data_IF_719027571094
#
_entry.id   IF_719027571094
#
_cell.length_a   1.000
_cell.length_b   1.000
_cell.length_c   1.000
_cell.angle_alpha   90.00
_cell.angle_beta   90.00
_cell.angle_gamma   90.00
#
_symmetry.space_group_name_H-M   'P 1'
#
loop_
_entity.id
_entity.type
_entity.pdbx_description
1 polymer ?
#
# COMPACT_ATOMS: atom_id res chain seq x y z
N UNK A 1 64.54 43.73 34.12
CA UNK A 1 63.30 43.10 34.26
C UNK A 1 63.65 41.36 36.14
N UNK A 2 63.12 41.42 36.69
CA UNK A 2 63.12 41.07 37.96
C UNK A 2 63.12 39.48 37.65
N UNK A 3 63.93 38.25 37.36
CA UNK A 3 63.66 37.37 37.79
C UNK A 3 62.83 37.07 39.49
N UNK A 4 61.55 36.86 39.77
CA UNK A 4 60.94 36.34 40.84
C UNK A 4 61.21 34.85 41.00
N UNK A 5 62.56 34.50 41.73
CA UNK A 5 63.08 33.32 41.89
C UNK A 5 62.05 32.33 43.31
N UNK A 6 61.21 31.48 43.10
CA UNK A 6 60.21 31.12 43.84
C UNK A 6 60.60 30.03 44.34
N UNK A 7 61.74 29.46 44.82
CA UNK A 7 62.45 28.52 44.95
C UNK A 7 62.77 28.63 46.20
N UNK A 8 62.26 29.74 47.09
CA UNK A 8 63.02 29.55 48.24
C UNK A 8 62.02 29.96 49.52
N UNK A 9 60.51 29.78 49.34
CA UNK A 9 59.65 30.10 50.05
C UNK A 9 58.99 28.95 51.11
N UNK A 10 59.62 27.77 51.71
CA UNK A 10 58.95 26.79 52.35
C UNK A 10 59.22 27.76 53.80
N UNK A 11 57.92 28.30 53.90
CA UNK A 11 57.65 28.85 54.83
C UNK A 11 55.78 28.26 55.22
N UNK A 12 55.80 27.84 56.24
CA UNK A 12 54.54 26.55 56.40
C UNK A 12 53.47 28.18 56.79
N UNK A 13 53.02 28.57 55.67
CA UNK A 13 51.70 29.88 56.18
C UNK A 13 50.67 28.36 55.79
N UNK A 14 49.73 28.92 56.70
CA UNK A 14 48.42 27.74 56.14
C UNK A 14 47.58 28.47 55.07
N UNK A 15 48.26 29.29 54.32
CA UNK A 15 47.49 29.83 53.39
C UNK A 15 48.40 30.51 51.84
N UNK A 16 49.90 29.05 52.19
CA UNK A 16 50.81 28.90 50.72
C UNK A 16 50.54 28.44 49.68
N UNK A 17 50.64 28.68 48.89
CA UNK A 17 50.54 28.26 47.21
C UNK A 17 51.39 27.05 47.31
N UNK A 18 50.83 25.60 47.81
CA UNK A 18 50.91 23.82 47.78
C UNK A 18 51.14 23.58 46.45
N UNK A 19 52.24 23.37 45.97
CA UNK A 19 52.37 22.66 44.35
C UNK A 19 51.86 21.18 44.41
N UNK A 20 51.79 20.89 45.98
CA UNK A 20 51.20 19.30 45.50
C UNK A 20 49.52 19.28 45.01
N UNK A 21 49.11 20.56 45.34
CA UNK A 21 47.42 20.21 44.86
C UNK A 21 47.18 20.47 44.12
N UNK A 22 48.58 20.64 42.86
CA UNK A 22 47.73 20.81 41.55
C UNK A 22 48.63 19.03 40.60
N UNK A 23 48.92 18.14 41.55
CA UNK A 23 48.61 16.50 40.98
C UNK A 23 47.39 16.38 40.93
N UNK A 24 47.19 16.46 39.72
CA UNK A 24 45.87 16.05 38.69
C UNK A 24 45.43 14.42 39.34
N UNK A 25 44.12 14.62 40.09
CA UNK A 25 43.45 13.21 40.62
C UNK A 25 43.66 12.37 39.27
N UNK A 26 44.50 11.11 39.76
CA UNK A 26 44.73 10.33 38.42
C UNK A 26 42.89 10.16 38.06
N UNK A 27 42.88 10.31 36.89
CA UNK A 27 41.23 10.19 36.45
C UNK A 27 40.52 9.28 36.45
N UNK A 28 39.55 9.62 37.86
CA UNK A 28 38.92 8.54 37.96
C UNK A 28 38.29 7.72 36.86
N UNK A 29 39.02 6.42 36.76
CA UNK A 29 38.30 5.68 35.84
C UNK A 29 36.96 5.43 36.02
N UNK A 30 35.99 6.25 36.28
CA UNK A 30 34.47 5.97 35.99
C UNK A 30 34.32 4.59 35.03
N UNK A 31 33.98 3.48 35.69
CA UNK A 31 33.75 2.22 34.75
C UNK A 31 31.99 3.05 34.61
N UNK A 32 31.99 3.07 33.25
CA UNK A 32 30.74 3.61 32.98
C UNK A 32 29.89 2.32 32.72
N UNK A 33 28.70 2.36 33.71
CA UNK A 33 27.80 1.57 34.17
C UNK A 33 27.04 1.32 33.13
N UNK A 34 27.16 -0.03 32.13
CA UNK A 34 26.74 -0.43 30.95
C UNK A 34 25.14 -0.17 30.95
N UNK A 35 24.26 0.48 30.02
CA UNK A 35 23.23 0.26 30.56
C UNK A 35 22.59 -1.14 30.57
N UNK A 36 21.49 -1.93 30.77
CA UNK A 36 20.50 -3.49 30.65
C UNK A 36 20.89 -3.30 29.24
N UNK A 37 20.77 -2.33 28.52
CA UNK A 37 21.03 -2.85 26.70
C UNK A 37 22.83 -3.47 26.00
N UNK A 38 23.23 -2.54 26.54
CA UNK A 38 24.67 -2.15 26.67
C UNK A 38 25.27 -3.86 27.06
N UNK A 39 24.87 -4.29 28.25
CA UNK A 39 25.07 -5.10 28.67
C UNK A 39 24.47 -6.49 27.85
N UNK A 40 23.66 -6.77 27.32
CA UNK A 40 22.80 -7.66 27.25
C UNK A 40 23.88 -7.63 25.67
N UNK A 41 24.64 -6.73 24.94
CA UNK A 41 25.27 -6.46 23.94
C UNK A 41 26.39 -6.98 23.90
N UNK A 42 27.26 -6.65 25.21
CA UNK A 42 28.27 -7.20 25.67
C UNK A 42 28.04 -8.38 25.76
N UNK A 43 27.28 -9.21 26.50
CA UNK A 43 27.01 -10.53 26.27
C UNK A 43 27.09 -11.28 24.77
N UNK A 44 26.71 -10.97 23.76
CA UNK A 44 26.31 -11.19 22.68
C UNK A 44 27.65 -11.10 22.20
N UNK A 45 28.77 -9.96 22.51
CA UNK A 45 29.76 -9.75 21.30
C UNK A 45 31.12 -10.76 22.15
N UNK A 46 31.01 -10.80 23.82
CA UNK A 46 31.47 -12.19 24.28
C UNK A 46 31.18 -13.58 23.59
N UNK A 47 30.03 -13.40 23.62
CA UNK A 47 29.60 -14.79 22.28
C UNK A 47 30.15 -15.22 21.10
N UNK A 48 30.45 -13.74 20.65
CA UNK A 48 31.17 -14.52 18.86
C UNK A 48 32.62 -15.12 18.82
N UNK A 49 32.65 -15.60 17.65
CA UNK A 49 34.13 -16.63 17.98
C UNK A 49 35.27 -15.31 17.24
N UNK A 50 36.30 -15.44 18.24
CA UNK A 50 37.47 -14.60 18.10
C UNK A 50 37.67 -13.98 16.42
N UNK A 51 37.75 -14.88 15.21
CA UNK A 51 37.42 -14.44 14.06
C UNK A 51 36.77 -13.11 13.62
N UNK A 52 35.66 -12.89 14.50
CA UNK A 52 34.72 -11.78 14.23
C UNK A 52 35.54 -10.55 15.13
N UNK A 53 36.01 -10.77 15.97
CA UNK A 53 36.65 -9.50 17.27
C UNK A 53 37.45 -8.24 15.90
N UNK A 54 37.94 -8.73 15.04
CA UNK A 54 38.79 -7.60 14.21
C UNK A 54 37.56 -6.77 13.27
N UNK A 55 38.20 -5.38 13.57
CA UNK A 55 37.43 -5.04 12.55
C UNK A 55 36.68 -4.65 11.57
N UNK A 56 37.60 -5.33 10.46
CA UNK A 56 37.08 -6.00 9.01
C UNK A 56 36.04 -6.67 9.51
N UNK A 57 35.43 -7.67 9.90
CA UNK A 57 35.34 -8.65 10.63
C UNK A 57 33.66 -8.10 11.22
N UNK A 58 33.77 -6.96 12.15
CA UNK A 58 32.67 -6.53 12.51
C UNK A 58 32.39 -5.73 11.42
N UNK A 59 32.83 -4.53 10.64
CA UNK A 59 32.18 -3.84 9.80
C UNK A 59 31.42 -4.71 9.04
N UNK A 60 31.95 -6.05 8.01
CA UNK A 60 31.50 -6.81 7.51
C UNK A 60 29.88 -7.48 8.36
N UNK A 61 30.10 -7.78 9.49
CA UNK A 61 28.66 -8.87 10.19
C UNK A 61 28.10 -7.33 10.34
N UNK A 62 28.03 -6.48 10.20
CA UNK A 62 27.05 -5.59 10.54
C UNK A 62 26.42 -4.74 9.45
N UNK A 63 27.25 -5.29 8.87
CA UNK A 63 26.66 -4.54 6.88
C UNK A 63 25.54 -5.26 6.62
N UNK A 64 26.34 -6.62 6.93
CA UNK A 64 25.52 -7.93 6.88
C UNK A 64 23.92 -8.10 7.66
N UNK A 65 23.81 -7.52 8.51
CA UNK A 65 23.32 -7.60 10.11
C UNK A 65 22.01 -6.23 9.54
N UNK A 66 22.60 -5.13 8.88
CA UNK A 66 21.82 -4.17 8.34
C UNK A 66 21.23 -4.35 6.84
N UNK A 67 21.73 -5.17 6.38
CA UNK A 67 21.12 -5.95 5.10
C UNK A 67 19.98 -6.85 5.30
N UNK A 68 20.60 -7.59 6.35
CA UNK A 68 18.86 -8.32 6.80
C UNK A 68 18.17 -7.91 7.47
N UNK A 69 18.42 -6.92 8.32
CA UNK A 69 17.02 -6.12 8.65
C UNK A 69 16.50 -5.03 7.54
N UNK A 70 16.88 -4.61 7.34
CA UNK A 70 16.79 -3.82 5.68
C UNK A 70 15.53 -4.45 5.50
N UNK A 71 16.17 -6.13 4.54
CA UNK A 71 15.31 -6.85 3.29
C UNK A 71 14.55 -7.26 4.33
N UNK A 72 14.46 -7.77 5.47
CA UNK A 72 13.78 -8.60 6.44
C UNK A 72 12.16 -7.86 6.77
N UNK A 73 12.75 -6.72 7.56
CA UNK A 73 11.75 -5.56 8.07
C UNK A 73 10.90 -4.80 6.64
N UNK A 74 11.79 -4.58 5.67
CA UNK A 74 11.56 -3.59 4.35
C UNK A 74 10.24 -4.39 3.68
N UNK A 75 10.83 -5.78 3.00
CA UNK A 75 9.74 -6.61 2.29
C UNK A 75 8.75 -6.77 3.42
N UNK A 76 8.68 -7.15 4.24
CA UNK A 76 7.17 -7.43 5.54
C UNK A 76 6.37 -6.52 5.23
N UNK A 77 6.91 -4.95 5.53
CA UNK A 77 6.20 -4.37 5.32
C UNK A 77 5.73 -3.72 4.42
N UNK A 78 6.34 -4.30 3.45
CA UNK A 78 5.87 -3.35 2.12
C UNK A 78 4.91 -4.86 1.76
N UNK A 79 5.04 -6.14 1.57
CA UNK A 79 3.99 -6.88 1.36
C UNK A 79 2.42 -6.88 2.67
N UNK A 80 2.94 -6.50 3.84
CA UNK A 80 1.57 -5.79 4.44
C UNK A 80 1.10 -4.58 4.05
N UNK A 81 1.85 -3.54 2.85
CA UNK A 81 1.27 -2.59 2.75
C UNK A 81 0.80 -2.57 1.15
N UNK A 82 1.19 -3.74 0.59
CA UNK A 82 0.79 -4.17 -0.51
C UNK A 82 -0.77 -5.17 -0.53
N UNK A 83 -0.77 -5.97 0.97
CA UNK A 83 -2.24 -6.61 1.15
C UNK A 83 -3.28 -5.57 1.72
N UNK A 84 -2.68 -4.50 2.20
CA UNK A 84 -3.78 -3.51 2.69
C UNK A 84 -4.19 -2.93 1.23
N UNK A 85 -3.74 -2.17 0.40
CA UNK A 85 -3.77 -1.96 -0.89
C UNK A 85 -4.82 -3.13 -1.59
N UNK A 86 -4.29 -4.14 -1.83
CA UNK A 86 -5.39 -5.12 -2.71
C UNK A 86 -6.77 -5.12 -1.85
N UNK A 87 -6.78 -4.48 -0.69
CA UNK A 87 -7.71 -4.88 0.09
C UNK A 87 -8.99 -3.51 -0.36
N UNK A 88 -8.33 -2.94 -0.82
CA UNK A 88 -9.28 -1.77 -1.49
C UNK A 88 -10.13 -1.70 -2.49
N UNK A 89 -10.33 -2.94 -2.94
CA UNK A 89 -10.63 -3.14 -4.32
C UNK A 89 -12.15 -4.55 -3.67
N UNK A 90 -12.24 -4.64 -2.32
CA UNK A 90 -13.31 -5.83 -1.75
C UNK A 90 -13.81 -5.15 -0.65
N UNK A 91 -13.41 -4.32 -0.13
CA UNK A 91 -13.26 -3.78 1.52
C UNK A 91 -13.38 -2.48 1.39
N UNK A 92 -13.08 -1.86 0.35
CA UNK A 92 -13.20 -0.75 0.19
C UNK A 92 -12.06 0.34 0.81
N UNK A 93 -12.31 1.46 0.69
CA UNK A 93 -11.80 2.81 1.75
C UNK A 93 -12.67 3.66 2.70
N UNK A 94 -12.10 3.77 3.75
CA UNK A 94 -13.24 4.20 4.74
C UNK A 94 -14.10 5.55 4.33
N UNK A 95 -12.88 6.37 3.52
CA UNK A 95 -13.39 7.78 2.94
C UNK A 95 -14.86 7.89 2.27
N UNK A 96 -14.67 6.76 1.59
CA UNK A 96 -16.06 6.00 0.32
C UNK A 96 -17.40 5.55 0.55
N UNK A 97 -17.81 5.71 2.47
CA UNK A 97 -18.54 5.41 3.17
C UNK A 97 -19.25 4.02 3.15
N UNK A 98 -18.27 3.01 2.73
CA UNK A 98 -18.67 1.61 2.43
C UNK A 98 -18.53 1.37 1.44
N UNK A 99 -18.70 2.11 0.12
CA UNK A 99 -19.24 1.39 -1.25
C UNK A 99 -17.20 0.93 -1.58
N UNK A 100 -17.90 -0.34 -2.33
CA UNK A 100 -16.51 -0.90 -3.16
C UNK A 100 -16.52 -1.22 -4.81
N UNK A 101 -15.37 -1.00 -4.96
CA UNK A 101 -15.57 -1.30 -6.25
C UNK A 101 -15.99 -2.52 -7.38
N UNK A 102 -15.64 -3.54 -5.90
CA UNK A 102 -16.25 -4.72 -6.33
C UNK A 102 -17.36 -4.91 -6.42
N UNK A 103 -18.18 -3.78 -5.28
CA UNK A 103 -19.77 -4.49 -5.24
C UNK A 103 -20.39 -3.49 -6.30
N UNK A 104 -19.81 -2.25 -6.42
CA UNK A 104 -20.44 -1.70 -7.64
C UNK A 104 -20.00 -1.93 -9.13
N UNK A 105 -18.93 -2.97 -9.41
CA UNK A 105 -19.15 -3.78 -10.56
C UNK A 105 -19.92 -4.68 -10.39
N UNK A 106 -20.20 -5.61 -9.58
CA UNK A 106 -21.25 -6.31 -9.41
C UNK A 106 -23.01 -5.92 -9.29
N UNK A 107 -22.72 -4.88 -9.03
CA UNK A 107 -24.41 -4.00 -9.07
C UNK A 107 -24.77 -3.94 -10.80
N UNK A 108 -23.66 -3.42 -11.41
CA UNK A 108 -23.54 -2.93 -12.81
C UNK A 108 -24.07 -4.57 -13.87
N UNK A 109 -23.50 -5.24 -13.28
CA UNK A 109 -23.42 -7.06 -13.98
C UNK A 109 -24.96 -7.27 -13.93
N UNK A 110 -25.67 -6.90 -12.16
CA UNK A 110 -26.77 -7.84 -12.15
C UNK A 110 -27.73 -7.16 -12.53
N UNK A 111 -27.77 -5.37 -12.54
CA UNK A 111 -28.27 -4.97 -13.21
C UNK A 111 -28.58 -4.73 -14.50
N UNK A 112 -27.26 -4.66 -15.03
CA UNK A 112 -27.34 -5.19 -16.79
C UNK A 112 -28.25 -6.61 -17.20
N UNK A 113 -28.27 -7.61 -16.53
CA UNK A 113 -28.30 -8.74 -16.72
C UNK A 113 -30.08 -8.51 -16.69
N UNK A 114 -30.45 -7.79 -15.88
CA UNK A 114 -32.08 -7.62 -15.39
C UNK A 114 -32.55 -6.61 -16.34
N UNK A 115 -31.70 -5.72 -17.26
CA UNK A 115 -32.21 -4.96 -18.62
C UNK A 115 -31.90 -5.63 -19.75
N UNK A 116 -30.72 -6.45 -20.14
CA UNK A 116 -31.17 -7.52 -20.74
C UNK A 116 -32.55 -8.48 -20.83
N UNK A 117 -32.75 -9.01 -20.24
CA UNK A 117 -33.70 -9.94 -19.68
C UNK A 117 -35.10 -9.52 -20.04
N UNK A 118 -35.14 -8.04 -19.49
CA UNK A 118 -36.46 -7.49 -20.08
C UNK A 118 -36.43 -7.37 -21.96
N UNK A 119 -35.17 -6.69 -22.33
CA UNK A 119 -34.65 -6.17 -23.81
C UNK A 119 -35.19 -7.21 -24.34
N UNK A 120 -34.65 -9.25 -24.17
CA UNK A 120 -34.67 -10.22 -24.65
C UNK A 120 -36.46 -10.56 -24.91
N UNK A 121 -37.07 -9.87 -23.94
CA UNK A 121 -38.95 -10.22 -23.71
C UNK A 121 -39.33 -9.56 -24.58
N UNK A 122 -38.81 -8.13 -24.43
CA UNK A 122 -39.64 -7.34 -25.32
C UNK A 122 -38.99 -6.97 -27.14
N UNK A 123 -38.32 -7.20 -27.16
CA UNK A 123 -37.53 -6.70 -28.67
C UNK A 123 -37.31 -8.35 -29.22
N UNK A 124 -36.89 -9.31 -28.84
CA UNK A 124 -36.52 -10.55 -29.23
C UNK A 124 -35.27 -11.21 -28.74
N UNK A 125 -35.05 -12.05 -28.91
CA UNK A 125 -33.45 -12.39 -28.78
C UNK A 125 -32.72 -12.42 -29.60
N UNK A 126 -32.97 -11.88 -31.07
CA UNK A 126 -32.34 -11.70 -32.29
C UNK A 126 -32.09 -10.55 -32.18
N UNK A 127 -32.70 -9.24 -32.11
CA UNK A 127 -32.72 -7.80 -31.94
C UNK A 127 -31.51 -7.73 -31.55
N UNK A 128 -30.56 -6.47 -32.60
CA UNK A 128 -29.11 -6.12 -32.49
C UNK A 128 -28.48 -5.28 -31.42
N UNK A 129 -28.98 -4.52 -30.63
CA UNK A 129 -29.13 -4.12 -29.29
C UNK A 129 -28.88 -4.74 -28.03
N UNK A 130 -29.98 -6.15 -27.51
CA UNK A 130 -30.21 -7.09 -27.49
C UNK A 130 -28.80 -8.13 -27.72
N UNK A 131 -28.39 -8.38 -28.37
CA UNK A 131 -27.39 -9.40 -29.00
C UNK A 131 -25.73 -8.60 -28.47
N UNK A 132 -25.92 -7.42 -28.65
CA UNK A 132 -24.51 -6.12 -28.37
C UNK A 132 -24.50 -6.09 -26.79
N UNK A 133 -25.77 -5.95 -26.02
CA UNK A 133 -25.62 -6.03 -24.65
C UNK A 133 -25.32 -7.37 -23.80
N UNK A 134 -25.99 -8.86 -24.65
CA UNK A 134 -25.55 -9.91 -24.13
C UNK A 134 -23.71 -9.60 -24.04
N UNK A 135 -23.37 -9.86 -25.78
CA UNK A 135 -21.68 -10.12 -25.87
C UNK A 135 -21.06 -8.80 -24.48
N UNK A 136 -21.29 -7.70 -24.73
CA UNK A 136 -20.47 -6.51 -23.23
C UNK A 136 -20.77 -7.12 -22.32
N UNK A 137 -22.43 -8.11 -21.87
CA UNK A 137 -22.14 -8.44 -20.69
C UNK A 137 -21.41 -9.79 -20.30
N UNK A 138 -21.52 -10.15 -21.14
CA UNK A 138 -20.57 -12.06 -20.85
C UNK A 138 -19.14 -11.94 -21.00
N UNK A 139 -18.35 -10.33 -21.63
CA UNK A 139 -17.03 -9.99 -21.90
C UNK A 139 -16.52 -9.66 -20.36
N UNK A 140 -17.79 -8.39 -20.00
CA UNK A 140 -17.58 -7.89 -18.70
C UNK A 140 -17.69 -8.54 -17.33
N UNK A 141 -18.44 -9.83 -17.06
CA UNK A 141 -18.13 -11.26 -16.32
C UNK A 141 -17.27 -12.10 -16.01
N UNK A 142 -16.79 -12.21 -17.20
CA UNK A 142 -15.59 -12.93 -17.47
C UNK A 142 -14.39 -11.96 -17.02
N UNK A 143 -14.36 -10.86 -17.36
CA UNK A 143 -13.29 -10.51 -16.79
C UNK A 143 -13.50 -9.81 -15.30
N UNK A 144 -14.54 -9.52 -14.77
CA UNK A 144 -14.93 -9.33 -13.53
C UNK A 144 -14.49 -10.76 -12.76
N UNK A 145 -15.17 -12.13 -12.93
CA UNK A 145 -14.15 -13.24 -12.51
C UNK A 145 -12.88 -13.12 -12.44
N UNK A 146 -12.26 -12.78 -13.96
CA UNK A 146 -10.77 -12.55 -13.95
C UNK A 146 -10.38 -11.88 -13.05
N UNK A 147 -10.48 -10.55 -12.64
CA UNK A 147 -9.68 -9.71 -11.64
C UNK A 147 -9.93 -9.78 -10.06
N UNK A 148 -11.48 -10.50 -9.77
CA UNK A 148 -11.53 -11.42 -8.32
C UNK A 148 -10.59 -12.63 -8.28
N UNK A 149 -10.12 -13.13 -9.55
CA UNK A 149 -9.29 -14.47 -9.13
C UNK A 149 -7.77 -14.17 -9.40
N UNK A 150 -7.61 -12.58 -9.61
CA UNK A 150 -6.46 -12.16 -9.95
C UNK A 150 -5.64 -12.79 -11.19
N UNK A 151 -6.75 -13.46 -12.26
CA UNK A 151 -6.33 -13.86 -13.68
C UNK A 151 -6.25 -12.56 -14.56
N UNK A 152 -7.29 -11.32 -14.33
CA UNK A 152 -7.66 -10.37 -15.54
C UNK A 152 -6.69 -9.00 -14.89
N UNK A 153 -5.96 -8.26 -15.46
CA UNK A 153 -5.99 -6.96 -15.24
C UNK A 153 -7.01 -5.93 -15.09
N UNK A 154 -6.94 -5.16 -13.73
CA UNK A 154 -7.94 -3.90 -13.92
C UNK A 154 -8.57 -2.98 -14.65
N UNK A 155 -7.78 -2.85 -15.58
CA UNK A 155 -7.42 -1.84 -17.02
C UNK A 155 -8.08 -2.60 -18.06
N UNK A 156 -8.57 -4.16 -17.92
CA UNK A 156 -9.47 -5.10 -19.00
C UNK A 156 -10.54 -4.46 -18.22
N UNK A 157 -11.01 -4.62 -17.19
CA UNK A 157 -12.35 -4.64 -16.49
C UNK A 157 -12.87 -3.18 -16.56
N UNK A 158 -11.94 -2.31 -17.15
CA UNK A 158 -12.49 -0.78 -16.53
C UNK A 158 -12.77 -0.20 -18.19
N UNK A 159 -12.34 -1.13 -19.15
CA UNK A 159 -12.35 -0.54 -20.49
C UNK A 159 -14.05 -1.86 -20.98
N UNK A 160 -13.88 -2.89 -20.49
CA UNK A 160 -15.18 -3.29 -20.48
C UNK A 160 -16.47 -2.75 -19.94
N UNK A 161 -16.03 -2.33 -18.50
CA UNK A 161 -17.33 -1.54 -18.19
C UNK A 161 -17.86 -0.16 -18.60
N UNK A 162 -16.85 0.51 -19.57
CA UNK A 162 -17.48 1.48 -20.46
C UNK A 162 -17.99 0.74 -21.51
N UNK A 163 -17.91 -0.78 -22.15
CA UNK A 163 -18.31 -1.33 -23.62
C UNK A 163 -19.66 -1.31 -22.53
N UNK A 164 -19.83 -2.16 -21.42
CA UNK A 164 -21.13 -2.68 -20.89
C UNK A 164 -22.18 -1.17 -21.25
N UNK A 165 -21.51 -0.38 -20.48
CA UNK A 165 -21.94 1.22 -20.02
C UNK A 165 -22.88 1.49 -21.95
N UNK A 166 -22.07 1.50 -22.37
CA UNK A 166 -22.43 2.11 -23.90
C UNK A 166 -23.76 0.78 -24.72
N UNK A 167 -23.36 -0.36 -24.88
CA UNK A 167 -24.39 -1.22 -24.68
C UNK A 167 -25.66 -0.94 -23.87
N UNK A 168 -25.56 -1.09 -22.73
CA UNK A 168 -26.89 -1.18 -21.69
C UNK A 168 -27.36 0.20 -22.40
N UNK A 169 -27.09 1.44 -22.28
CA UNK A 169 -27.26 2.93 -22.97
C UNK A 169 -28.27 2.62 -24.31
N UNK A 170 -27.75 1.83 -25.07
CA UNK A 170 -28.54 1.51 -26.62
C UNK A 170 -29.81 0.66 -26.56
N UNK A 171 -29.54 -0.45 -25.45
CA UNK A 171 -30.53 -1.24 -25.11
C UNK A 171 -31.66 -0.93 -24.85
N UNK A 172 -31.52 0.27 -23.81
CA UNK A 172 -32.20 0.75 -23.10
C UNK A 172 -33.50 1.77 -23.70
N UNK A 173 -32.54 2.63 -24.95
CA UNK A 173 -33.10 3.83 -25.11
C UNK A 173 -34.06 2.72 -26.52
N UNK A 174 -33.57 1.80 -26.96
CA UNK A 174 -34.30 1.14 -27.90
C UNK A 174 -35.61 0.46 -27.19
N UNK A 175 -35.21 0.47 -25.68
CA UNK A 175 -36.87 -0.59 -25.02
C UNK A 175 -38.04 0.88 -25.43
N UNK A 176 -37.48 1.69 -24.71
CA UNK A 176 -38.08 3.28 -24.18
C UNK A 176 -39.29 3.49 -25.77
N UNK A 177 -38.36 3.22 -26.83
CA UNK A 177 -39.27 3.12 -28.10
C UNK A 177 -40.13 1.98 -28.29
N UNK A 178 -40.11 0.95 -28.31
CA UNK A 178 -40.85 -0.20 -28.78
C UNK A 178 -41.83 -0.45 -27.43
N UNK A 179 -41.23 -0.41 -26.42
CA UNK A 179 -42.14 -0.83 -24.82
C UNK A 179 -43.36 0.02 -24.63
N UNK A 180 -44.85 -1.11 -25.18
CA UNK A 180 -45.52 -0.51 -25.10
C UNK A 180 -46.44 -0.43 -23.46
N UNK A 181 -45.89 -1.28 -22.81
CA UNK A 181 -46.15 -1.37 -21.28
C UNK A 181 -45.46 -0.25 -20.46
N UNK A 182 -46.21 0.70 -19.94
CA UNK A 182 -45.45 1.23 -18.45
C UNK A 182 -45.42 1.00 -17.68
N UNK A 183 -45.95 -0.45 -17.25
CA UNK A 183 -45.33 -1.36 -15.80
C UNK A 183 -43.83 -1.57 -15.92
N UNK A 184 -43.79 -2.41 -17.24
CA UNK A 184 -42.66 -3.08 -17.32
C UNK A 184 -41.19 -1.77 -17.91
N UNK A 185 -41.96 -0.79 -17.95
CA UNK A 185 -40.86 0.61 -18.84
C UNK A 185 -40.44 0.81 -17.00
N UNK A 186 -41.38 1.15 -16.29
CA UNK A 186 -40.99 1.26 -15.06
C UNK A 186 -40.22 0.97 -14.22
N UNK A 187 -40.46 -0.87 -14.36
CA UNK A 187 -39.39 -1.69 -13.54
C UNK A 187 -37.86 -1.47 -14.66
N UNK A 188 -37.64 -1.91 -15.83
CA UNK A 188 -36.48 -1.27 -16.65
C UNK A 188 -35.83 0.14 -15.90
N UNK A 189 -36.70 1.28 -16.18
CA UNK A 189 -35.95 2.68 -15.26
C UNK A 189 -35.52 2.61 -14.19
N UNK A 190 -35.85 1.70 -13.34
CA UNK A 190 -35.51 1.39 -11.88
C UNK A 190 -34.36 0.80 -12.28
N UNK A 191 -33.86 -0.26 -12.72
CA UNK A 191 -32.71 -1.26 -12.96
C UNK A 191 -31.56 0.00 -13.88
N UNK A 192 -31.98 0.43 -14.97
CA UNK A 192 -31.04 1.65 -15.46
C UNK A 192 -31.12 2.88 -15.08
N UNK A 193 -31.74 3.11 -13.75
CA UNK A 193 -31.20 4.10 -12.83
C UNK A 193 -30.13 3.33 -11.51
N UNK A 194 -29.84 2.28 -11.06
CA UNK A 194 -29.02 1.57 -10.51
C UNK A 194 -28.02 1.29 -11.09
N UNK A 195 -28.18 1.01 -12.49
CA UNK A 195 -27.47 0.84 -13.43
C UNK A 195 -26.23 1.87 -13.22
N UNK A 196 -26.65 3.47 -13.64
CA UNK A 196 -26.19 4.45 -13.59
C UNK A 196 -25.74 5.09 -12.07
N UNK A 197 -26.60 4.89 -11.39
CA UNK A 197 -25.81 5.27 -10.01
C UNK A 197 -24.81 4.67 -9.65
N UNK A 198 -24.40 2.67 -9.96
CA UNK A 198 -23.50 2.42 -9.52
C UNK A 198 -22.00 3.21 -10.66
N UNK A 199 -22.37 3.53 -11.55
CA UNK A 199 -21.21 3.70 -12.50
C UNK A 199 -21.05 5.46 -11.96
N UNK A 200 -22.00 6.21 -11.34
CA UNK A 200 -21.02 7.10 -10.29
C UNK A 200 -20.79 7.31 -9.17
N UNK A 201 -21.31 5.83 -8.32
CA UNK A 201 -20.39 5.55 -7.26
C UNK A 201 -19.28 5.72 -7.69
N UNK A 202 -18.62 4.53 -8.54
CA UNK A 202 -17.38 3.87 -9.44
C UNK A 202 -16.94 5.10 -9.46
N UNK A 203 -17.15 6.31 -10.26
CA UNK A 203 -16.36 7.07 -10.73
C UNK A 203 -15.84 8.58 -9.50
N UNK A 204 -16.69 8.24 -8.27
CA UNK A 204 -16.51 9.03 -7.10
C UNK A 204 -15.52 8.45 -5.90
N UNK A 205 -15.39 6.99 -6.38
CA UNK A 205 -14.34 6.10 -5.39
C UNK A 205 -13.20 6.73 -5.37
N UNK A 206 -12.75 6.98 -4.29
CA UNK A 206 -10.89 7.16 -3.63
C UNK A 206 -10.09 6.05 -4.50
N UNK A 207 -10.67 5.01 -4.94
CA UNK A 207 -9.90 3.56 -5.05
C UNK A 207 -8.73 4.26 -5.74
N UNK A 208 -8.41 5.01 -7.15
CA UNK A 208 -7.85 5.21 -7.90
C UNK A 208 -6.61 6.00 -7.44
N UNK A 209 -7.29 7.37 -6.20
CA UNK A 209 -6.38 7.79 -5.93
C UNK A 209 -5.13 7.47 -4.89
N UNK A 210 -5.63 6.36 -4.00
CA UNK A 210 -5.14 5.54 -3.06
C UNK A 210 -3.85 4.32 -3.67
N UNK A 211 -4.79 3.96 -5.23
CA UNK A 211 -4.01 3.34 -5.67
C UNK A 211 -2.34 3.89 -6.21
N UNK A 212 -3.10 5.18 -6.91
CA UNK A 212 -2.06 5.96 -7.09
C UNK A 212 -0.71 6.61 -6.19
N UNK A 213 -1.33 7.04 -4.71
CA UNK A 213 -0.08 7.26 -3.89
C UNK A 213 0.73 5.70 -3.16
N UNK A 214 -0.06 4.78 -2.98
CA UNK A 214 0.04 3.63 -2.70
C UNK A 214 1.82 3.81 -3.94
N UNK A 215 1.29 3.30 -5.12
CA UNK A 215 2.40 2.98 -6.84
C UNK A 215 3.58 4.25 -5.98
N UNK A 216 3.04 5.48 -5.69
CA UNK A 216 4.21 6.84 -5.90
C UNK A 216 5.27 6.23 -4.74
N UNK A 217 4.75 5.87 -3.42
CA UNK A 217 5.29 5.48 -2.26
C UNK A 217 6.48 4.28 -2.45
N UNK A 218 5.58 3.34 -3.32
CA UNK A 218 6.50 1.91 -3.37
C UNK A 218 7.14 2.04 -4.70
N UNK A 219 7.21 3.14 -5.58
CA UNK A 219 8.03 2.70 -7.04
C UNK A 219 9.25 2.89 -6.79
N UNK A 220 9.61 3.70 -6.23
CA UNK A 220 11.14 4.49 -6.10
C UNK A 220 12.25 3.09 -5.16
N UNK A 221 13.47 3.65 -5.54
CA UNK A 221 14.33 3.13 -4.66
C UNK A 221 13.81 3.16 -3.11
N UNK A 222 14.34 2.20 -2.57
CA UNK A 222 14.78 0.94 -2.27
C UNK A 222 13.04 0.02 -2.38
N UNK A 223 12.38 0.47 -2.37
CA UNK A 223 10.96 -0.27 -2.42
C UNK A 223 11.09 -1.15 -3.63
N UNK A 224 11.28 -0.39 -5.11
CA UNK A 224 10.81 -1.44 -6.51
C UNK A 224 12.03 -2.62 -6.35
N UNK A 225 12.50 -2.68 -5.33
CA UNK A 225 13.47 -3.67 -6.05
C UNK A 225 13.19 -4.94 -4.80
N UNK A 226 12.47 -4.32 -3.56
CA UNK A 226 11.79 -5.12 -2.49
C UNK A 226 10.30 -5.85 -3.27
N UNK A 227 10.29 -5.00 -4.17
CA UNK A 227 8.65 -5.79 -4.50
C UNK A 227 8.96 -7.32 -5.40
N UNK A 228 10.44 -6.54 -6.29
CA UNK A 228 10.34 -7.90 -7.30
C UNK A 228 11.04 -8.99 -6.29
N UNK A 229 11.98 -8.38 -5.64
CA UNK A 229 12.83 -9.72 -4.53
C UNK A 229 11.39 -10.72 -3.71
N UNK A 230 10.43 -10.11 -3.36
CA UNK A 230 9.53 -10.64 -2.17
C UNK A 230 8.35 -10.85 -3.02
N UNK A 231 8.23 -10.68 -4.78
CA UNK A 231 7.23 -11.49 -5.14
C UNK A 231 5.79 -10.30 -5.04
N UNK A 232 6.02 -9.45 -4.98
CA UNK A 232 5.19 -8.78 -4.17
C UNK A 232 4.12 -8.26 -5.40
N UNK A 233 3.32 -8.40 -5.97
CA UNK A 233 1.84 -7.89 -6.61
C UNK A 233 1.49 -6.66 -6.75
N UNK A 234 1.42 -6.20 -8.20
CA UNK A 234 1.42 -4.56 -8.02
C UNK A 234 -0.26 -4.77 -7.71
N UNK A 235 -0.98 -3.28 -7.50
CA UNK A 235 -1.96 -3.16 -7.18
C UNK A 235 -2.14 -2.11 -8.58
N UNK A 236 -3.52 -1.92 -8.91
CA UNK A 236 -3.45 -1.87 -10.70
C UNK A 236 -4.39 -0.34 -10.27
N UNK A 237 -4.84 0.54 -10.92
CA UNK A 237 -5.89 1.30 -11.28
C UNK A 237 -6.87 1.26 -11.59
N UNK A 238 -8.40 1.40 -11.23
CA UNK A 238 -9.15 1.28 -12.49
C UNK A 238 -9.34 2.10 -13.61
N UNK A 239 -8.61 2.34 -14.73
CA UNK A 239 -8.26 2.90 -15.64
C UNK A 239 -7.87 2.69 -17.13
#
# INVERSE_FOLDING_TARGET
MANADFSQNQNPNPGGFDAGSYREAAPKTETARLTPAQQKLAGLEAALPAALHTQGAALALSVVVMLAAFFGFGGAKLKAKANEAAKWYTVGVSADGGYTLSEELTTRANTAANILTTGVNTLGADNAEVLAAQDALSVFNNDLDGVNTGKTRMHAIYEDNAALGAAIDQLYAKLQEQAADPMKMGAVQGQYGQFNSAATIIGNLTYNEKVYAYQKDTGGFPASVLKSLFGVKEVEPFA
#
